data_IF_082919056895
#
_entry.id   IF_082919056895
#
_cell.length_a   1.000
_cell.length_b   1.000
_cell.length_c   1.000
_cell.angle_alpha   90.00
_cell.angle_beta   90.00
_cell.angle_gamma   90.00
#
_symmetry.space_group_name_H-M   'P 1'
#
loop_
_entity.id
_entity.type
_entity.pdbx_description
1 polymer ?
#
# COMPACT_ATOMS: atom_id res chain seq x y z
N UNK A 1 -1.17 -15.25 -5.79
CA UNK A 1 -0.81 -14.81 -4.77
C UNK A 1 -0.78 -13.35 -4.08
N UNK A 2 -1.72 -13.13 -3.40
CA UNK A 2 -1.85 -11.68 -3.31
C UNK A 2 -0.57 -10.61 -2.60
N UNK A 3 -0.32 -9.63 -2.71
CA UNK A 3 0.53 -8.59 -2.42
C UNK A 3 0.12 -7.75 -1.25
N UNK A 4 -1.09 -7.26 -1.88
CA UNK A 4 -1.72 -5.97 -0.89
C UNK A 4 -3.07 -6.30 -0.83
N UNK A 5 -4.10 -5.84 -0.18
CA UNK A 5 -5.41 -6.23 0.31
C UNK A 5 -6.16 -4.58 0.54
N UNK A 6 -6.84 -4.00 -0.04
CA UNK A 6 -7.64 -2.65 0.11
C UNK A 6 -9.07 -2.81 0.37
N UNK A 7 -9.48 -2.72 1.26
CA UNK A 7 -11.23 -2.73 1.88
C UNK A 7 -11.34 -1.43 1.48
N UNK A 8 -12.68 -1.20 1.10
CA UNK A 8 -13.71 0.13 1.16
C UNK A 8 -14.63 0.12 1.21
N UNK A 9 -14.84 0.82 2.48
CA UNK A 9 -15.45 0.70 3.65
C UNK A 9 -16.84 1.40 3.54
N UNK A 10 -17.22 2.34 2.27
CA UNK A 10 -18.20 2.37 1.89
C UNK A 10 -18.30 1.86 0.87
N UNK A 11 -18.40 1.07 0.15
CA UNK A 11 -18.85 0.43 -0.95
C UNK A 11 -18.78 -1.21 -0.47
N UNK A 12 -18.26 -1.61 0.69
CA UNK A 12 -18.35 -3.15 1.14
C UNK A 12 -17.45 -4.14 0.52
N UNK A 13 -16.37 -3.35 -0.42
CA UNK A 13 -15.38 -4.00 -1.25
C UNK A 13 -14.44 -4.55 -1.05
N UNK A 14 -13.76 -5.39 -1.61
CA UNK A 14 -11.41 -6.15 -0.95
C UNK A 14 -11.59 -5.84 -2.78
N UNK A 15 -10.02 -5.45 -2.66
CA UNK A 15 -9.67 -5.41 -3.70
C UNK A 15 -8.11 -5.84 -3.56
N UNK A 16 -8.00 -7.11 -4.29
CA UNK A 16 -6.94 -7.63 -4.01
C UNK A 16 -5.69 -7.18 -5.55
N UNK A 17 -4.41 -7.21 -4.99
CA UNK A 17 -3.85 -6.91 -5.46
C UNK A 17 -2.45 -7.80 -5.69
N UNK A 18 -1.98 -8.36 -6.40
CA UNK A 18 -1.00 -9.54 -6.66
C UNK A 18 -0.57 -9.91 -8.06
N UNK A 19 0.33 -10.88 -8.27
CA UNK A 19 0.84 -12.00 -9.27
C UNK A 19 -0.26 -13.15 -9.57
N UNK A 20 -0.18 -13.12 -11.11
CA UNK A 20 -0.38 -14.64 -12.04
C UNK A 20 0.41 -15.41 -11.59
N UNK A 21 0.69 -16.68 -11.72
CA UNK A 21 1.29 -17.83 -12.15
C UNK A 21 2.24 -17.14 -12.91
N UNK A 22 2.06 -16.65 -14.44
CA UNK A 22 2.57 -16.47 -15.71
C UNK A 22 3.22 -14.95 -15.11
N UNK A 23 3.50 -14.58 -13.92
CA UNK A 23 4.58 -13.59 -13.54
C UNK A 23 3.90 -12.36 -13.92
N UNK A 24 2.22 -11.95 -14.66
CA UNK A 24 1.26 -11.10 -14.58
C UNK A 24 0.96 -10.35 -13.35
N UNK A 25 1.20 -9.01 -13.49
CA UNK A 25 -0.26 -8.09 -12.07
C UNK A 25 -1.22 -8.06 -12.23
N UNK A 26 -1.86 -8.41 -11.30
CA UNK A 26 -3.65 -9.04 -11.43
C UNK A 26 -4.13 -7.99 -10.08
N UNK A 27 -5.15 -7.36 -10.24
CA UNK A 27 -6.78 -6.66 -9.48
C UNK A 27 -7.45 -7.36 -9.40
N UNK A 28 -7.76 -7.68 -8.62
CA UNK A 28 -9.40 -8.65 -8.43
C UNK A 28 -9.71 -8.19 -7.15
N UNK A 29 -11.41 -7.82 -7.65
CA UNK A 29 -12.46 -7.00 -6.77
C UNK A 29 -13.26 -7.89 -6.36
N UNK A 30 -13.62 -7.82 -5.26
CA UNK A 30 -14.91 -8.78 -4.17
C UNK A 30 -15.81 -8.26 -3.63
N UNK A 31 -17.09 -8.31 -3.53
CA UNK A 31 -17.97 -8.01 -2.21
C UNK A 31 -17.41 -8.74 -1.36
N UNK A 32 -17.53 -7.87 0.12
CA UNK A 32 -17.27 -8.41 1.51
C UNK A 32 -17.97 -7.69 2.55
N UNK A 33 -18.78 -8.72 3.17
CA UNK A 33 -19.65 -7.97 4.72
C UNK A 33 -18.61 -8.28 5.56
N UNK A 34 -18.49 -7.47 6.39
CA UNK A 34 -17.09 -7.58 7.28
C UNK A 34 -18.65 -7.52 8.82
N UNK A 35 -17.96 -8.70 9.81
CA UNK A 35 -18.37 -8.79 10.84
C UNK A 35 -17.88 -8.86 11.93
N UNK A 36 -18.87 -9.14 13.29
CA UNK A 36 -18.00 -9.32 14.86
C UNK A 36 -19.31 -10.14 15.03
N UNK A 37 -18.84 -10.67 16.58
CA UNK A 37 -19.73 -11.34 17.75
C UNK A 37 -20.16 -10.93 18.31
N UNK A 38 -20.96 -10.95 18.94
CA UNK A 38 -21.60 -10.02 20.18
C UNK A 38 -21.98 -11.28 21.24
N UNK A 39 -22.01 -10.98 22.42
CA UNK A 39 -22.61 -11.59 23.27
C UNK A 39 -24.13 -12.34 23.12
N UNK A 40 -24.36 -13.45 22.92
CA UNK A 40 -26.06 -13.75 23.07
C UNK A 40 -25.77 -15.17 23.70
N UNK A 41 -26.77 -15.26 24.77
CA UNK A 41 -27.28 -16.70 25.15
C UNK A 41 -27.70 -17.92 24.31
N UNK A 42 -28.31 -17.03 23.34
CA UNK A 42 -28.62 -18.47 21.99
C UNK A 42 -27.52 -18.36 21.43
N UNK A 43 -26.26 -18.02 20.88
CA UNK A 43 -25.25 -18.05 19.94
C UNK A 43 -24.81 -19.08 19.63
N UNK A 44 -24.47 -19.68 18.76
CA UNK A 44 -24.21 -21.01 17.89
C UNK A 44 -22.82 -21.04 18.32
N UNK A 45 -22.16 -20.02 18.08
CA UNK A 45 -20.44 -20.30 18.71
C UNK A 45 -20.10 -20.06 20.33
N UNK A 46 -19.33 -20.19 20.34
CA UNK A 46 -18.53 -20.38 21.69
C UNK A 46 -17.25 -19.59 21.46
N UNK A 47 -16.89 -18.36 22.41
CA UNK A 47 -15.46 -17.67 22.19
C UNK A 47 -14.49 -18.39 23.20
N UNK A 48 -13.53 -18.15 22.78
CA UNK A 48 -11.96 -18.02 23.47
C UNK A 48 -12.45 -18.28 25.06
N UNK A 49 -13.31 -17.20 25.82
CA UNK A 49 -13.57 -17.05 27.17
C UNK A 49 -14.45 -18.01 27.60
N UNK A 50 -15.38 -18.93 26.80
CA UNK A 50 -16.50 -19.50 26.95
C UNK A 50 -17.85 -18.96 27.28
N UNK A 51 -17.91 -18.13 26.71
CA UNK A 51 -19.22 -17.28 26.50
C UNK A 51 -19.95 -17.60 25.00
N UNK A 52 -20.84 -17.84 24.80
CA UNK A 52 -22.17 -17.56 23.87
C UNK A 52 -21.80 -16.45 23.13
N UNK A 53 -21.46 -16.64 21.76
CA UNK A 53 -21.49 -15.54 20.62
C UNK A 53 -22.29 -15.57 19.34
N UNK A 54 -23.14 -14.44 19.19
CA UNK A 54 -23.61 -14.58 17.69
C UNK A 54 -23.12 -13.67 16.66
N UNK A 55 -22.69 -14.35 15.67
CA UNK A 55 -22.01 -13.73 14.59
C UNK A 55 -23.26 -12.62 13.48
N UNK A 56 -22.84 -11.03 13.65
CA UNK A 56 -23.20 -10.31 13.34
C UNK A 56 -22.37 -9.58 11.38
N UNK A 57 -23.03 -9.62 10.66
CA UNK A 57 -22.67 -9.17 9.31
C UNK A 57 -22.69 -8.16 9.10
N UNK A 58 -22.42 -7.25 8.06
CA UNK A 58 -22.77 -5.96 7.92
C UNK A 58 -22.41 -5.63 6.32
N UNK A 59 -23.24 -5.08 5.06
CA UNK A 59 -23.01 -4.76 4.05
C UNK A 59 -21.62 -3.77 4.19
N UNK A 60 -21.72 -3.17 4.44
CA UNK A 60 -20.46 -2.41 4.43
C UNK A 60 -19.62 -2.16 5.67
N UNK A 61 -18.60 -1.20 6.17
CA UNK A 61 -17.61 -1.15 7.16
C UNK A 61 -17.95 0.37 7.74
N UNK A 62 -18.97 0.96 7.02
CA UNK A 62 -19.59 2.26 7.44
C UNK A 62 -20.42 1.76 8.85
N UNK A 63 -21.72 0.32 7.77
CA UNK A 63 -22.79 0.40 9.12
C UNK A 63 -22.20 -0.67 10.30
N UNK A 64 -21.10 -1.36 10.03
CA UNK A 64 -20.14 -2.07 11.31
C UNK A 64 -19.32 -1.10 11.93
N UNK A 65 -19.53 -0.02 11.44
CA UNK A 65 -18.67 1.11 12.13
C UNK A 65 -19.78 1.71 13.25
N UNK A 66 -20.98 2.20 12.70
CA UNK A 66 -22.31 2.84 12.80
C UNK A 66 -23.13 2.26 13.98
N UNK A 67 -22.69 0.41 14.12
CA UNK A 67 -23.25 -0.15 15.00
C UNK A 67 -22.55 -0.29 16.33
N UNK A 68 -20.92 -0.10 16.35
CA UNK A 68 -20.48 -0.55 17.12
C UNK A 68 -20.36 1.17 18.24
N UNK A 69 -20.76 2.59 17.23
CA UNK A 69 -21.56 3.65 18.15
C UNK A 69 -22.32 3.82 18.90
N UNK A 70 -23.35 3.37 18.13
CA UNK A 70 -24.98 3.41 18.29
C UNK A 70 -25.39 2.24 19.58
N UNK A 71 -24.89 1.16 19.08
CA UNK A 71 -25.90 0.06 19.62
C UNK A 71 -25.66 -0.22 21.67
N UNK A 72 -24.54 0.27 22.01
CA UNK A 72 -24.53 0.29 23.24
C UNK A 72 -23.85 -0.88 23.75
N UNK A 73 -23.27 -2.39 22.68
CA UNK A 73 -22.65 -2.81 23.13
C UNK A 73 -21.88 -3.07 23.74
N UNK A 74 -21.64 -4.01 24.74
CA UNK A 74 -20.57 -3.41 26.07
C UNK A 74 -19.09 -4.32 25.76
N UNK A 75 -19.01 -5.61 24.66
CA UNK A 75 -18.70 -6.46 24.22
C UNK A 75 -18.70 -6.80 22.84
N UNK A 76 -17.62 -7.05 22.04
CA UNK A 76 -17.26 -7.71 20.77
C UNK A 76 -16.39 -8.00 20.94
N UNK A 77 -15.85 -9.11 20.01
CA UNK A 77 -15.45 -10.21 19.61
C UNK A 77 -15.12 -10.49 17.73
N UNK A 78 -13.49 -10.48 17.70
CA UNK A 78 -13.44 -10.32 16.08
C UNK A 78 -13.76 -8.93 16.26
N UNK A 79 -12.94 -7.88 16.33
CA UNK A 79 -13.25 -6.71 15.50
C UNK A 79 -11.56 -6.59 14.86
N UNK A 80 -11.48 -7.44 13.72
CA UNK A 80 -9.67 -6.93 13.06
C UNK A 80 -10.58 -6.33 12.06
N UNK A 81 -9.50 -5.45 11.50
CA UNK A 81 -10.00 -4.52 10.07
C UNK A 81 -9.79 -5.55 8.93
N UNK A 82 -11.47 -5.17 7.89
CA UNK A 82 -12.31 -5.90 7.39
C UNK A 82 -11.18 -6.83 6.28
N UNK A 83 -10.18 -5.97 5.85
CA UNK A 83 -9.34 -6.67 4.93
C UNK A 83 -8.50 -7.95 5.32
N UNK A 84 -8.15 -8.01 6.50
CA UNK A 84 -7.84 -9.05 7.16
C UNK A 84 -8.81 -10.36 7.89
N UNK A 85 -10.10 -9.80 7.98
CA UNK A 85 -10.56 -10.68 8.37
C UNK A 85 -11.02 -11.25 7.14
N UNK A 86 -11.47 -10.47 5.89
CA UNK A 86 -11.14 -11.17 4.07
C UNK A 86 -10.44 -12.35 4.15
N UNK A 87 -9.19 -11.94 4.40
CA UNK A 87 -7.86 -12.44 4.64
C UNK A 87 -7.58 -13.99 5.08
N UNK A 88 -8.49 -13.80 6.40
CA UNK A 88 -8.44 -14.99 7.24
C UNK A 88 -9.47 -16.17 6.34
N UNK A 89 -10.77 -15.52 6.19
CA UNK A 89 -12.02 -16.15 5.69
C UNK A 89 -11.41 -16.75 3.99
N UNK A 90 -10.54 -16.42 3.70
CA UNK A 90 -10.34 -16.86 2.39
C UNK A 90 -9.23 -17.51 2.14
N UNK A 91 -8.38 -17.88 2.99
CA UNK A 91 -6.87 -18.63 3.15
C UNK A 91 -6.92 -19.04 4.36
N UNK A 92 -7.50 -19.72 5.18
CA UNK A 92 -7.38 -19.97 6.55
C UNK A 92 -6.95 -21.50 6.22
N UNK A 93 -7.86 -22.00 5.68
CA UNK A 93 -7.89 -23.48 5.22
C UNK A 93 -6.71 -23.98 4.28
N UNK A 94 -5.45 -22.98 3.92
CA UNK A 94 -4.58 -23.19 2.85
C UNK A 94 -3.48 -23.09 3.45
N UNK A 95 -3.66 -22.87 4.53
CA UNK A 95 -2.14 -22.52 5.75
C UNK A 95 -1.46 -23.36 6.25
N UNK A 96 -1.31 -24.76 6.26
CA UNK A 96 -0.70 -25.38 6.68
C UNK A 96 0.66 -26.02 6.46
N UNK A 97 1.27 -25.07 4.71
CA UNK A 97 2.18 -25.04 4.46
C UNK A 97 2.21 -23.69 3.36
N UNK A 98 1.90 -22.34 3.49
CA UNK A 98 1.83 -21.83 2.50
C UNK A 98 3.28 -21.54 1.69
N UNK A 99 3.18 -21.74 0.19
CA UNK A 99 4.06 -21.94 -0.84
C UNK A 99 4.34 -20.43 -0.72
N UNK A 100 4.92 -19.79 0.03
CA UNK A 100 5.35 -17.97 -0.70
C UNK A 100 5.65 -18.15 -2.18
N UNK A 101 4.81 -17.86 -3.30
CA UNK A 101 5.55 -17.34 -4.70
C UNK A 101 6.67 -16.69 -4.45
N UNK A 102 7.73 -16.99 -5.24
CA UNK A 102 9.55 -16.69 -4.52
C UNK A 102 9.58 -14.73 -5.75
N UNK A 103 8.10 -14.93 -6.58
CA UNK A 103 9.03 -13.30 -7.28
C UNK A 103 8.76 -11.72 -6.17
N UNK A 104 9.58 -11.55 -6.22
CA UNK A 104 10.88 -10.85 -5.29
C UNK A 104 9.63 -9.56 -5.64
N UNK A 105 9.55 -8.74 -4.39
CA UNK A 105 9.23 -7.38 -4.40
C UNK A 105 9.66 -6.38 -5.01
N UNK A 106 9.24 -5.59 -5.66
CA UNK A 106 10.26 -4.38 -6.68
C UNK A 106 9.90 -3.21 -6.07
N UNK A 107 10.91 -2.85 -5.39
CA UNK A 107 11.06 -1.57 -4.44
C UNK A 107 11.52 -0.32 -5.12
N UNK A 108 11.25 0.79 -4.61
CA UNK A 108 12.37 1.78 -5.35
C UNK A 108 12.61 2.54 -4.26
N UNK A 109 13.63 3.36 -4.10
CA UNK A 109 13.94 4.21 -2.78
C UNK A 109 14.03 5.54 -4.07
N UNK A 110 13.65 6.63 -3.72
CA UNK A 110 13.30 8.08 -3.88
C UNK A 110 14.04 8.60 -3.00
N UNK A 111 14.66 9.73 -3.40
CA UNK A 111 15.49 11.28 -2.86
C UNK A 111 15.26 12.34 -3.47
N UNK A 112 15.61 13.33 -3.10
CA UNK A 112 14.84 14.82 -3.42
C UNK A 112 15.55 15.63 -2.97
N UNK A 113 16.29 16.40 -4.07
CA UNK A 113 17.16 17.67 -3.53
C UNK A 113 16.39 19.23 -4.10
N UNK A 114 16.15 19.83 -3.39
CA UNK A 114 15.84 21.44 -3.70
C UNK A 114 17.11 22.25 -3.09
N UNK A 115 16.79 23.39 -3.95
CA UNK A 115 17.58 24.83 -4.28
C UNK A 115 17.24 25.69 -3.30
N UNK A 116 17.56 25.73 -2.33
CA UNK A 116 17.60 26.77 -1.09
C UNK A 116 18.96 27.64 -0.97
N UNK A 117 18.55 29.21 -0.66
CA UNK A 117 19.90 29.69 -0.34
C UNK A 117 19.68 29.95 1.10
N UNK A 118 18.81 30.62 1.66
CA UNK A 118 18.55 31.30 2.66
C UNK A 118 17.96 30.34 4.14
N UNK A 119 16.70 29.76 3.36
CA UNK A 119 15.76 28.99 4.31
C UNK A 119 15.54 27.58 3.75
N UNK A 120 15.57 26.81 4.91
CA UNK A 120 14.56 26.20 4.85
C UNK A 120 13.55 25.31 3.89
N UNK A 121 13.52 24.55 2.97
CA UNK A 121 11.86 24.37 1.95
C UNK A 121 11.15 24.30 3.39
N UNK A 122 10.08 24.89 2.91
CA UNK A 122 8.94 24.55 3.66
C UNK A 122 8.04 23.43 2.90
N UNK A 123 7.15 22.48 3.56
CA UNK A 123 6.28 21.75 2.71
C UNK A 123 4.74 22.47 2.50
N UNK A 124 4.57 23.36 3.24
CA UNK A 124 3.45 24.30 3.27
C UNK A 124 3.66 25.26 2.36
N UNK A 125 4.47 25.69 2.10
CA UNK A 125 5.06 26.63 0.94
C UNK A 125 6.00 26.52 0.28
N UNK A 126 6.02 25.59 -0.79
CA UNK A 126 6.58 25.31 -1.71
C UNK A 126 7.75 25.81 -2.90
N UNK A 127 8.05 27.20 -2.50
CA UNK A 127 8.93 28.01 -3.17
C UNK A 127 10.21 27.43 -4.07
N UNK A 128 10.71 26.48 -3.71
CA UNK A 128 12.55 26.25 -3.92
C UNK A 128 12.13 25.58 -5.25
N UNK A 129 13.01 25.43 -6.13
CA UNK A 129 12.73 24.36 -7.39
C UNK A 129 13.21 23.47 -6.75
N UNK A 130 12.81 22.24 -7.13
CA UNK A 130 13.11 20.73 -6.87
C UNK A 130 14.48 20.56 -8.01
N UNK A 131 15.67 20.36 -8.09
CA UNK A 131 16.89 20.43 -9.22
C UNK A 131 17.34 18.49 -9.48
N UNK A 132 17.06 17.92 -8.43
CA UNK A 132 17.40 16.07 -8.63
C UNK A 132 16.69 15.79 -8.13
N UNK A 133 16.11 14.91 -8.71
CA UNK A 133 15.62 13.55 -8.20
C UNK A 133 15.65 11.94 -8.53
N UNK A 134 16.22 11.29 -7.18
CA UNK A 134 17.23 9.97 -7.70
C UNK A 134 16.16 9.07 -7.11
N UNK A 135 16.28 7.78 -8.04
CA UNK A 135 15.50 6.81 -7.82
C UNK A 135 16.08 5.64 -7.98
N UNK A 136 16.82 4.99 -7.14
CA UNK A 136 17.36 3.50 -6.89
C UNK A 136 16.35 2.83 -7.09
N UNK A 137 16.25 1.56 -7.90
CA UNK A 137 15.68 0.01 -8.31
C UNK A 137 16.20 -1.02 -7.87
N UNK A 138 15.84 -1.92 -6.99
CA UNK A 138 16.36 -2.97 -6.40
C UNK A 138 16.11 -4.38 -7.63
N UNK A 139 15.96 -3.96 -8.70
CA UNK A 139 15.68 -5.07 -9.57
C UNK A 139 17.17 -4.74 -10.76
N UNK A 140 17.03 -3.41 -11.40
CA UNK A 140 18.54 -3.12 -11.81
C UNK A 140 19.61 -2.95 -11.07
N UNK A 141 19.47 -2.65 -9.98
CA UNK A 141 20.24 -1.83 -9.08
C UNK A 141 20.74 -0.74 -9.52
N UNK A 142 20.21 -0.07 -10.01
CA UNK A 142 20.76 0.97 -10.71
C UNK A 142 20.07 2.59 -10.23
N UNK A 143 20.66 3.75 -9.95
CA UNK A 143 19.77 5.08 -9.57
C UNK A 143 20.02 5.32 -10.89
N UNK A 144 18.40 6.06 -11.02
CA UNK A 144 17.87 6.86 -11.97
C UNK A 144 17.73 8.52 -11.82
N UNK A 145 18.64 9.48 -11.86
CA UNK A 145 18.70 10.29 -11.04
C UNK A 145 18.27 11.58 -12.20
N UNK A 146 17.46 12.35 -12.22
CA UNK A 146 16.72 12.97 -13.26
C UNK A 146 16.62 14.61 -12.65
N UNK A 147 17.24 15.73 -13.45
CA UNK A 147 18.12 16.73 -12.69
C UNK A 147 17.91 17.84 -14.22
N UNK A 148 17.97 19.07 -13.34
CA UNK A 148 17.84 20.24 -14.37
C UNK A 148 19.11 20.74 -14.68
N UNK A 149 20.25 20.48 -14.07
CA UNK A 149 21.70 21.06 -14.41
C UNK A 149 22.75 19.77 -14.80
N UNK A 150 23.27 20.26 -16.26
CA UNK A 150 24.12 19.05 -16.58
C UNK A 150 25.14 18.56 -15.69
N UNK A 151 25.35 17.27 -15.68
CA UNK A 151 26.08 16.36 -14.74
C UNK A 151 27.46 16.61 -15.12
N UNK A 152 28.21 17.13 -14.47
CA UNK A 152 29.73 17.33 -14.44
C UNK A 152 30.73 16.36 -13.90
N UNK A 153 29.77 15.46 -13.21
CA UNK A 153 30.83 14.40 -12.07
C UNK A 153 31.52 13.67 -13.02
N UNK A 154 31.76 12.48 -12.21
CA UNK A 154 33.00 11.26 -12.74
C UNK A 154 31.24 10.57 -13.14
N UNK A 155 31.30 9.90 -13.98
CA UNK A 155 30.55 8.57 -14.69
C UNK A 155 30.32 7.85 -13.49
N UNK A 156 29.25 7.03 -13.26
CA UNK A 156 29.27 5.75 -12.31
C UNK A 156 28.38 4.55 -13.05
N UNK A 157 29.05 3.43 -13.03
CA UNK A 157 28.20 2.58 -13.72
C UNK A 157 27.12 2.09 -13.57
N UNK A 158 26.65 2.24 -12.24
CA UNK A 158 25.32 2.12 -11.81
C UNK A 158 24.24 3.30 -11.84
N UNK A 159 24.56 4.45 -12.51
CA UNK A 159 23.75 5.77 -12.25
C UNK A 159 23.67 5.85 -13.70
N UNK A 160 22.36 6.37 -13.74
CA UNK A 160 21.89 6.72 -15.77
C UNK A 160 21.28 7.94 -15.28
N UNK A 161 21.98 8.97 -15.69
CA UNK A 161 21.39 10.71 -15.12
C UNK A 161 20.47 11.33 -16.68
N UNK A 162 19.37 11.81 -16.32
CA UNK A 162 18.37 12.27 -17.26
C UNK A 162 18.49 13.37 -16.95
N UNK A 163 18.83 13.71 -18.18
CA UNK A 163 18.81 16.33 -17.74
C UNK A 163 18.05 16.69 -18.98
N UNK A 164 17.00 16.94 -18.20
CA UNK A 164 15.94 18.11 -17.96
C UNK A 164 16.12 19.57 -18.12
N UNK A 165 15.71 20.45 -19.29
CA UNK A 165 16.03 21.68 -19.30
C UNK A 165 15.14 22.51 -18.27
N UNK A 166 14.28 22.04 -17.35
CA UNK A 166 13.59 22.51 -16.71
C UNK A 166 12.89 21.45 -15.50
N UNK A 167 12.36 22.01 -14.36
CA UNK A 167 12.34 21.35 -13.42
C UNK A 167 10.47 20.74 -13.63
N UNK A 168 9.52 21.01 -14.75
CA UNK A 168 8.81 20.45 -15.11
C UNK A 168 8.70 19.39 -16.52
N UNK A 169 9.64 19.59 -16.90
CA UNK A 169 10.42 18.26 -18.18
C UNK A 169 11.20 17.02 -16.76
N UNK A 170 12.06 17.52 -15.89
CA UNK A 170 11.85 16.53 -14.74
C UNK A 170 10.96 16.02 -14.04
N UNK A 171 9.95 16.36 -13.62
CA UNK A 171 8.96 15.68 -12.74
C UNK A 171 8.09 14.93 -14.07
N UNK A 172 8.37 15.54 -15.73
CA UNK A 172 7.47 14.32 -16.46
C UNK A 172 8.50 13.68 -17.02
N UNK A 173 9.47 13.21 -16.53
CA UNK A 173 10.45 11.99 -17.27
C UNK A 173 10.36 11.10 -15.68
N UNK A 174 10.30 12.05 -14.79
CA UNK A 174 10.50 10.79 -13.69
C UNK A 174 8.61 10.07 -13.08
N UNK A 175 7.74 10.83 -13.80
CA UNK A 175 6.44 10.03 -13.79
C UNK A 175 6.33 9.12 -14.77
N UNK A 176 6.77 9.56 -15.89
CA UNK A 176 6.83 8.56 -17.61
C UNK A 176 7.66 7.03 -16.30
N UNK A 177 8.54 7.15 -15.84
CA UNK A 177 9.90 6.08 -15.62
C UNK A 177 8.98 5.56 -14.65
N UNK A 178 8.19 6.05 -13.77
CA UNK A 178 7.70 5.19 -12.30
C UNK A 178 6.64 4.70 -13.08
N UNK A 179 5.76 5.18 -14.00
CA UNK A 179 4.45 4.42 -14.81
C UNK A 179 5.10 3.20 -15.19
N UNK A 180 6.37 3.46 -15.76
CA UNK A 180 7.18 2.13 -16.57
C UNK A 180 7.43 0.75 -16.09
N UNK A 181 8.09 1.78 -14.89
CA UNK A 181 9.09 0.74 -13.76
C UNK A 181 7.95 0.15 -12.82
N UNK A 182 6.76 0.47 -12.71
CA UNK A 182 5.97 0.09 -12.14
C UNK A 182 6.26 -0.76 -10.54
N UNK A 183 7.08 -0.13 -9.43
CA UNK A 183 7.15 -0.51 -8.76
C UNK A 183 5.82 -1.15 -7.46
N UNK A 184 6.06 -2.37 -6.87
CA UNK A 184 5.76 -2.80 -5.40
C UNK A 184 5.32 -1.99 -4.38
N UNK A 185 6.64 -1.02 -4.31
CA UNK A 185 6.60 0.05 -2.82
C UNK A 185 7.43 0.77 -3.36
N UNK A 186 7.00 1.92 -3.51
CA UNK A 186 8.15 3.33 -3.23
C UNK A 186 8.70 3.75 -1.48
N UNK A 187 9.55 4.35 -1.34
CA UNK A 187 10.17 4.39 -0.45
C UNK A 187 10.92 5.72 -0.39
N UNK A 188 11.31 6.12 0.62
CA UNK A 188 12.53 7.35 0.56
C UNK A 188 12.35 7.96 2.27
N UNK A 189 13.52 8.68 2.56
CA UNK A 189 13.87 9.34 3.68
C UNK A 189 12.71 10.70 3.77
N UNK A 190 11.74 10.67 4.70
CA UNK A 190 10.43 11.29 4.84
C UNK A 190 9.16 11.32 4.25
N UNK A 191 9.42 10.24 3.65
CA UNK A 191 8.27 9.70 2.50
C UNK A 191 6.79 9.26 2.71
#
# INVERSE_FOLDING_TARGET
MYRNVVYNGREGTVTLFGWSEAGDRIRRECSFEPYLYTEDPRGEKTSIFGTKVKKRSFSTGYNRYKFLQDSGVKRVFENSPPAQQFLLDMYWEENENPEFNSNPIKYCFIDIETYSVDTFPDVDDPTHVCNVITVWDNFSKKFNTFGIHEYTGKGRDDMIYHYCKTEREMFLAFLKYIQKDNPDIISGWNS
#
